data_IF_295782445671
#
_entry.id   IF_295782445671
#
_cell.length_a   1.000
_cell.length_b   1.000
_cell.length_c   1.000
_cell.angle_alpha   90.00
_cell.angle_beta   90.00
_cell.angle_gamma   90.00
#
_symmetry.space_group_name_H-M   'P 1'
#
loop_
_entity.id
_entity.type
_entity.pdbx_description
1 polymer ?
#
# COMPACT_ATOMS: atom_id res chain seq x y z
N UNK A 1 10.39 16.50 70.09
CA UNK A 1 9.57 15.29 69.08
C UNK A 1 9.16 16.48 67.61
N UNK A 2 10.49 16.54 66.88
CA UNK A 2 9.94 17.46 65.62
C UNK A 2 9.59 15.57 64.40
N UNK A 3 8.23 16.05 63.96
CA UNK A 3 7.75 15.20 62.60
C UNK A 3 8.15 15.60 61.62
N UNK A 4 9.25 15.23 60.84
CA UNK A 4 9.48 15.12 59.17
C UNK A 4 8.72 15.00 58.65
N UNK A 5 7.81 15.49 57.89
CA UNK A 5 6.92 15.27 56.78
C UNK A 5 7.12 15.44 55.75
N UNK A 6 7.73 14.08 55.18
CA UNK A 6 8.20 13.67 53.83
C UNK A 6 6.88 13.84 52.57
N UNK A 7 7.13 14.81 51.93
CA UNK A 7 6.17 15.01 50.48
C UNK A 7 6.93 14.47 49.52
N UNK A 8 6.32 13.16 49.19
CA UNK A 8 6.57 12.29 47.89
C UNK A 8 5.81 13.41 46.77
N UNK A 9 6.88 13.86 46.27
CA UNK A 9 6.66 14.39 44.89
C UNK A 9 6.60 13.44 43.82
N UNK A 10 5.07 13.04 43.49
CA UNK A 10 5.27 11.83 42.51
C UNK A 10 5.39 12.99 41.29
N UNK A 11 6.05 12.49 40.36
CA UNK A 11 6.51 12.92 38.90
C UNK A 11 5.81 12.16 38.16
N UNK A 12 4.37 12.90 37.53
CA UNK A 12 3.29 12.29 36.56
C UNK A 12 4.75 12.07 35.08
N UNK A 13 5.04 11.21 34.83
CA UNK A 13 5.59 11.08 33.47
C UNK A 13 4.76 11.07 32.30
N UNK A 14 4.61 12.14 31.55
CA UNK A 14 4.03 12.02 30.08
C UNK A 14 4.44 11.42 29.82
N UNK A 15 3.94 10.34 29.72
CA UNK A 15 4.46 9.46 27.64
C UNK A 15 3.87 10.13 27.06
N UNK A 16 3.90 10.61 25.75
CA UNK A 16 3.35 11.33 24.94
C UNK A 16 2.77 9.72 24.32
N UNK A 17 1.24 9.87 24.68
CA UNK A 17 0.53 8.70 23.61
C UNK A 17 1.14 9.25 22.08
N UNK A 18 1.38 8.09 21.71
CA UNK A 18 1.60 8.05 19.98
C UNK A 18 -0.38 8.06 19.74
N UNK A 19 -0.41 8.59 19.02
CA UNK A 19 -2.09 8.49 18.86
C UNK A 19 -2.63 6.99 18.29
N UNK A 20 -4.18 6.87 18.68
CA UNK A 20 -4.26 5.37 18.68
C UNK A 20 -4.11 4.83 17.18
N UNK A 21 -4.46 5.89 15.75
CA UNK A 21 -4.18 5.55 14.95
C UNK A 21 -2.93 5.22 13.85
N UNK A 22 -2.19 6.07 14.39
CA UNK A 22 -0.49 5.74 14.04
C UNK A 22 -0.11 4.37 14.15
N UNK A 23 -0.11 3.88 15.80
CA UNK A 23 -0.16 2.13 16.31
C UNK A 23 -0.73 1.44 15.32
N UNK A 24 -1.69 1.88 15.38
CA UNK A 24 -2.37 0.52 14.40
C UNK A 24 -2.26 0.27 12.74
N UNK A 25 -1.86 1.35 12.35
CA UNK A 25 -1.78 0.91 10.83
C UNK A 25 0.05 0.49 10.70
N UNK A 26 0.96 0.95 11.72
CA UNK A 26 2.10 0.14 11.50
C UNK A 26 1.94 -1.52 12.25
N UNK A 27 1.18 -1.49 12.77
CA UNK A 27 1.41 -2.92 13.97
C UNK A 27 0.64 -3.86 12.32
N UNK A 28 -0.05 -3.37 12.20
CA UNK A 28 -1.31 -3.89 10.84
C UNK A 28 -0.02 -4.59 9.59
N UNK A 29 0.80 -3.47 9.08
CA UNK A 29 2.07 -3.94 8.42
C UNK A 29 3.03 -5.31 8.79
N UNK A 30 3.30 -5.00 9.97
CA UNK A 30 4.51 -6.10 10.47
C UNK A 30 3.38 -7.20 10.58
N UNK A 31 2.36 -7.54 11.61
CA UNK A 31 1.56 -8.43 11.29
C UNK A 31 1.46 -9.30 10.12
N UNK A 32 0.95 -7.86 9.19
CA UNK A 32 0.85 -8.90 8.28
C UNK A 32 2.19 -9.45 6.66
N UNK A 33 3.39 -8.87 7.69
CA UNK A 33 4.49 -8.96 6.74
C UNK A 33 4.71 -8.00 5.44
N UNK A 34 4.11 -7.06 5.43
CA UNK A 34 3.53 -6.33 4.37
C UNK A 34 5.10 -5.37 4.09
N UNK A 35 5.72 -5.89 2.76
CA UNK A 35 6.94 -5.35 2.52
C UNK A 35 6.50 -3.72 1.14
N UNK A 36 7.19 -3.23 1.68
CA UNK A 36 6.76 -1.44 0.81
C UNK A 36 7.36 -1.49 -0.69
N UNK A 37 6.90 -1.39 -1.96
CA UNK A 37 7.05 -1.14 -3.05
C UNK A 37 8.25 -0.22 -3.50
N UNK A 38 7.89 0.55 -2.56
CA UNK A 38 9.13 1.78 -2.72
C UNK A 38 9.95 2.18 -1.13
N UNK A 39 11.30 1.63 -0.61
CA UNK A 39 12.01 1.88 0.42
C UNK A 39 12.39 2.84 0.61
N UNK A 40 12.69 3.92 1.40
CA UNK A 40 13.17 5.06 1.66
C UNK A 40 14.71 4.40 2.13
N UNK A 41 15.59 5.56 2.48
CA UNK A 41 17.17 5.07 2.87
C UNK A 41 17.22 6.60 4.13
N UNK A 42 16.60 7.14 4.23
CA UNK A 42 16.89 8.00 5.45
C UNK A 42 15.81 7.75 6.41
N UNK A 43 16.40 8.27 7.37
CA UNK A 43 16.00 7.89 8.91
C UNK A 43 14.08 8.90 9.54
N UNK A 44 14.38 9.71 8.69
CA UNK A 44 13.30 10.55 9.00
C UNK A 44 12.15 10.29 7.56
N UNK A 45 11.45 9.29 8.09
CA UNK A 45 10.44 8.93 6.58
C UNK A 45 9.01 9.16 7.17
N UNK A 46 8.11 9.13 6.06
CA UNK A 46 6.64 9.03 5.86
C UNK A 46 6.16 7.71 5.10
N UNK A 47 5.45 7.13 5.93
CA UNK A 47 4.64 5.83 5.35
C UNK A 47 3.55 6.44 4.63
N UNK A 48 3.35 5.97 3.51
CA UNK A 48 1.95 6.21 2.56
C UNK A 48 1.83 4.60 1.91
N UNK A 49 0.69 4.33 2.62
CA UNK A 49 0.06 3.12 2.37
C UNK A 49 -1.51 3.53 1.54
N UNK A 50 -1.28 2.58 0.05
CA UNK A 50 -2.32 2.70 -0.57
C UNK A 50 -3.26 1.37 -0.81
N UNK A 51 -4.41 1.37 -0.65
CA UNK A 51 -5.43 0.61 -0.80
C UNK A 51 -5.71 0.47 -2.63
N UNK A 52 -5.89 -0.55 -3.00
CA UNK A 52 -5.45 0.04 -4.42
C UNK A 52 -6.11 -1.29 -5.27
N UNK A 53 -6.68 -1.15 -6.28
CA UNK A 53 -7.36 -2.15 -7.18
C UNK A 53 -6.57 -2.00 -8.69
N UNK A 54 -5.98 -3.01 -9.03
CA UNK A 54 -5.53 -2.94 -10.46
C UNK A 54 -6.93 -2.59 -11.83
N UNK A 55 -7.98 -2.62 -11.48
CA UNK A 55 -9.21 -2.05 -12.50
C UNK A 55 -9.94 -1.03 -12.41
N UNK A 56 -8.89 -0.63 -11.13
CA UNK A 56 -9.48 0.85 -10.75
C UNK A 56 -8.84 2.18 -11.72
N UNK A 57 -9.89 2.76 -12.70
CA UNK A 57 -8.72 3.68 -13.05
C UNK A 57 -7.98 4.80 -12.39
N UNK A 58 -8.88 5.64 -11.04
CA UNK A 58 -8.49 6.68 -10.55
C UNK A 58 -6.99 6.00 -10.30
N UNK A 59 -6.76 4.56 -9.94
CA UNK A 59 -5.76 4.04 -9.33
C UNK A 59 -4.37 4.11 -10.25
N UNK A 60 -4.95 3.33 -11.24
CA UNK A 60 -3.86 3.59 -12.90
C UNK A 60 -3.40 5.29 -13.13
N UNK A 61 -4.61 6.03 -12.68
CA UNK A 61 -4.20 7.22 -13.15
C UNK A 61 -3.24 7.84 -11.95
N UNK A 62 -3.44 7.56 -10.51
CA UNK A 62 -2.57 7.74 -9.80
C UNK A 62 -0.94 7.17 -9.68
N UNK A 63 -0.99 5.91 -10.42
CA UNK A 63 0.05 5.36 -10.98
C UNK A 63 1.03 5.89 -11.92
N UNK A 64 0.54 6.16 -12.80
CA UNK A 64 0.75 7.02 -14.25
C UNK A 64 1.12 8.37 -14.18
N UNK A 65 0.14 8.67 -13.26
CA UNK A 65 0.81 10.26 -13.12
C UNK A 65 1.28 10.98 -11.70
N UNK A 66 0.39 10.64 -11.09
CA UNK A 66 0.62 11.47 -9.43
C UNK A 66 1.89 10.58 -8.76
N UNK A 67 2.27 9.67 -9.28
CA UNK A 67 3.05 8.71 -8.15
C UNK A 67 4.16 9.35 -9.07
N UNK A 68 4.33 9.80 -10.63
CA UNK A 68 5.70 10.28 -11.39
C UNK A 68 6.42 11.62 -10.64
N UNK A 69 4.87 12.29 -10.47
CA UNK A 69 5.34 13.48 -10.47
C UNK A 69 6.16 13.71 -8.71
N UNK A 70 5.19 12.95 -7.98
CA UNK A 70 5.76 12.55 -6.33
C UNK A 70 7.55 11.71 -6.89
N UNK A 71 7.98 11.05 -6.91
CA UNK A 71 9.07 10.48 -7.83
C UNK A 71 10.04 11.22 -8.31
N UNK A 72 9.57 12.63 -8.58
CA UNK A 72 10.41 13.86 -9.31
C UNK A 72 10.71 15.00 -8.07
N UNK A 73 9.43 14.29 -7.46
CA UNK A 73 9.66 16.17 -5.86
C UNK A 73 11.05 15.31 -4.74
N UNK A 74 11.12 16.70 -3.70
CA UNK A 74 12.24 16.74 -3.07
C UNK A 74 12.05 15.95 -1.81
N UNK A 75 10.37 15.35 -1.56
CA UNK A 75 10.13 14.73 -0.71
C UNK A 75 10.07 12.99 -1.27
N UNK A 76 9.80 12.87 -2.24
CA UNK A 76 10.36 11.54 -2.30
C UNK A 76 11.12 10.42 -1.76
N UNK A 77 12.79 11.10 -1.56
CA UNK A 77 13.50 10.11 -0.82
C UNK A 77 13.26 10.08 0.65
N UNK A 78 11.69 10.45 1.35
CA UNK A 78 11.47 9.93 2.61
C UNK A 78 10.35 9.36 2.56
N UNK A 79 9.78 9.08 1.43
CA UNK A 79 8.81 7.78 1.28
C UNK A 79 8.74 6.64 1.46
N UNK A 80 8.11 5.91 2.30
CA UNK A 80 7.76 4.04 2.07
C UNK A 80 6.69 4.42 1.84
N UNK A 81 6.48 3.30 0.55
CA UNK A 81 4.97 3.43 -0.34
C UNK A 81 5.17 1.89 0.08
N UNK A 82 3.83 1.54 0.25
CA UNK A 82 3.01 0.22 0.48
C UNK A 82 1.95 0.33 -0.44
N UNK A 83 1.58 -1.04 -1.33
CA UNK A 83 0.57 -1.28 -1.93
C UNK A 83 -0.26 -2.36 -1.49
N UNK A 84 -1.82 -2.04 -0.80
CA UNK A 84 -2.51 -2.78 -0.36
C UNK A 84 -3.55 -3.45 -1.06
N UNK A 85 -3.68 -4.89 -1.69
CA UNK A 85 -4.31 -5.16 -3.05
C UNK A 85 -5.85 -4.86 -2.22
N UNK A 86 -6.76 -4.25 -2.86
CA UNK A 86 -8.27 -4.08 -2.93
C UNK A 86 -8.98 -4.52 -4.25
N UNK A 87 -8.88 -5.53 -4.36
CA UNK A 87 -9.68 -5.89 -5.80
C UNK A 87 -11.16 -5.92 -5.63
N UNK A 88 -11.12 -5.08 -6.74
CA UNK A 88 -13.28 -4.14 -7.04
C UNK A 88 -14.00 -5.82 -7.99
N UNK A 89 -13.18 -6.59 -8.77
CA UNK A 89 -13.70 -7.53 -9.61
C UNK A 89 -12.82 -9.05 -9.95
N UNK A 90 -13.27 -9.52 -10.70
CA UNK A 90 -12.54 -10.70 -10.38
C UNK A 90 -11.46 -10.83 -11.61
N UNK A 91 -11.04 -9.60 -12.39
CA UNK A 91 -10.00 -9.56 -12.96
C UNK A 91 -8.65 -9.06 -12.38
N UNK A 92 -9.00 -7.79 -11.61
CA UNK A 92 -8.52 -7.64 -10.69
C UNK A 92 -7.86 -8.14 -9.28
N UNK A 93 -8.38 -9.34 -8.94
CA UNK A 93 -8.30 -10.33 -8.35
C UNK A 93 -7.14 -11.27 -8.54
N UNK A 94 -7.62 -11.45 -10.28
CA UNK A 94 -6.37 -12.62 -10.78
C UNK A 94 -5.19 -11.41 -10.74
N UNK A 95 -5.24 -10.25 -11.13
CA UNK A 95 -3.88 -9.55 -11.12
C UNK A 95 -3.30 -9.38 -10.15
N UNK A 96 -3.75 -9.28 -8.72
CA UNK A 96 -3.36 -9.29 -7.54
C UNK A 96 -2.61 -10.88 -7.19
N UNK A 97 -3.48 -11.80 -7.89
CA UNK A 97 -2.68 -13.08 -7.23
C UNK A 97 -1.35 -13.31 -7.75
N UNK A 98 -1.10 -12.81 -9.30
CA UNK A 98 0.02 -12.84 -10.08
C UNK A 98 0.74 -11.61 -9.45
N UNK A 99 0.70 -10.64 -8.77
CA UNK A 99 1.56 -9.78 -8.72
C UNK A 99 2.09 -9.89 -6.57
N UNK A 100 1.34 -11.10 -6.12
CA UNK A 100 1.83 -11.62 -5.16
C UNK A 100 2.74 -12.86 -5.26
N UNK A 101 2.90 -13.10 -6.24
CA UNK A 101 3.40 -14.71 -6.73
C UNK A 101 5.31 -14.84 -6.47
N UNK A 102 5.85 -13.63 -6.55
CA UNK A 102 6.98 -13.49 -6.16
C UNK A 102 7.35 -11.31 -5.88
N UNK A 103 7.33 -11.51 -4.97
CA UNK A 103 7.84 -10.54 -4.45
C UNK A 103 9.01 -9.75 -4.66
N UNK A 104 10.02 -10.22 -5.19
CA UNK A 104 10.86 -9.61 -6.20
C UNK A 104 10.45 -8.61 -7.46
N UNK A 105 9.32 -9.48 -8.05
CA UNK A 105 8.48 -9.09 -9.27
C UNK A 105 7.82 -7.97 -9.31
N UNK A 106 6.81 -8.27 -8.07
CA UNK A 106 6.05 -7.03 -7.61
C UNK A 106 6.16 -6.01 -8.37
N UNK A 107 7.03 -4.86 -7.74
CA UNK A 107 7.08 -3.32 -8.16
C UNK A 107 6.41 -3.51 -9.74
N UNK A 108 7.86 -4.05 -10.52
CA UNK A 108 8.13 -4.00 -11.97
C UNK A 108 6.25 -4.63 -12.36
N UNK A 109 5.86 -5.27 -11.63
CA UNK A 109 4.57 -6.34 -12.41
C UNK A 109 3.58 -4.90 -12.37
N UNK A 110 3.66 -4.20 -10.78
CA UNK A 110 2.50 -3.34 -10.48
C UNK A 110 2.78 -2.10 -11.62
N UNK A 111 3.78 -1.55 -11.82
CA UNK A 111 3.96 -0.56 -12.92
C UNK A 111 3.54 -0.74 -14.29
N UNK A 112 3.72 -2.32 -14.78
CA UNK A 112 3.59 -2.84 -15.87
C UNK A 112 1.79 -2.71 -16.11
N UNK A 113 0.96 -3.54 -14.90
CA UNK A 113 -0.24 -3.33 -15.27
C UNK A 113 -1.05 -2.16 -14.82
N UNK A 114 -0.55 -1.22 -14.64
CA UNK A 114 -0.82 0.11 -14.15
C UNK A 114 -0.85 0.90 -15.63
N UNK A 115 0.53 0.43 -16.27
CA UNK A 115 1.18 1.21 -17.29
C UNK A 115 0.19 0.76 -18.36
N UNK A 116 -0.10 -0.28 -18.82
CA UNK A 116 -0.99 -1.34 -19.70
C UNK A 116 -2.40 -1.18 -19.20
N UNK A 117 -2.44 -0.33 -18.30
CA UNK A 117 -4.74 -0.06 -18.14
C UNK A 117 -5.61 -0.22 -18.97
N UNK A 118 -5.25 0.22 -19.82
CA UNK A 118 -6.55 0.43 -21.30
C UNK A 118 -6.32 -0.55 -22.07
N UNK A 119 -5.11 -1.39 -21.67
CA UNK A 119 -4.54 -2.51 -22.99
C UNK A 119 -5.81 -4.03 -21.99
N UNK A 120 -5.03 -3.91 -20.99
CA UNK A 120 -5.73 -5.39 -20.12
C UNK A 120 -7.28 -5.37 -20.14
N UNK A 121 -7.51 -4.20 -19.48
CA UNK A 121 -9.42 -3.86 -19.20
C UNK A 121 -10.00 -3.51 -20.18
N UNK A 122 -9.94 -3.68 -21.75
CA UNK A 122 -10.45 -3.25 -22.70
C UNK A 122 -10.03 -4.80 -23.90
N UNK A 123 -9.38 -5.64 -22.77
CA UNK A 123 -9.39 -6.95 -23.94
C UNK A 123 -11.11 -7.06 -24.56
N UNK A 124 -10.77 -8.19 -25.36
CA UNK A 124 -12.36 -8.48 -25.75
C UNK A 124 -12.55 -9.93 -24.80
N UNK A 125 -12.22 -10.60 -24.35
CA UNK A 125 -12.84 -11.96 -23.69
C UNK A 125 -11.59 -11.62 -22.21
N UNK A 126 -12.30 -12.78 -21.48
CA UNK A 126 -11.62 -12.96 -20.16
C UNK A 126 -10.25 -14.10 -20.49
N UNK A 127 -10.08 -14.14 -21.57
CA UNK A 127 -9.30 -15.33 -21.76
C UNK A 127 -7.50 -14.23 -22.15
N UNK A 128 -8.21 -13.14 -23.09
CA UNK A 128 -7.39 -11.95 -23.27
C UNK A 128 -6.88 -11.51 -22.22
N UNK A 129 -7.53 -11.14 -21.20
CA UNK A 129 -7.33 -10.39 -19.87
C UNK A 129 -6.28 -11.55 -19.07
N UNK A 130 -6.59 -12.63 -18.86
CA UNK A 130 -5.48 -13.27 -17.99
C UNK A 130 -4.20 -13.40 -18.56
N UNK A 131 -4.35 -13.70 -20.33
CA UNK A 131 -2.61 -13.49 -21.24
C UNK A 131 -2.02 -12.87 -20.70
N UNK A 132 -2.68 -11.58 -20.98
CA UNK A 132 -1.95 -10.33 -21.19
C UNK A 132 -1.62 -10.16 -19.23
N UNK A 133 -2.23 -10.21 -18.63
CA UNK A 133 -1.87 -10.48 -16.95
C UNK A 133 -0.74 -11.22 -16.77
N UNK A 134 -0.85 -12.13 -17.18
CA UNK A 134 0.06 -13.47 -17.19
C UNK A 134 1.47 -12.77 -18.01
N UNK A 135 1.35 -12.36 -19.36
CA UNK A 135 2.25 -11.83 -19.94
C UNK A 135 3.36 -10.73 -18.95
N UNK A 136 3.11 -9.81 -18.42
CA UNK A 136 3.27 -9.47 -17.72
C UNK A 136 4.13 -9.56 -16.42
N UNK A 137 3.78 -10.87 -15.60
CA UNK A 137 4.53 -11.50 -14.57
C UNK A 137 5.51 -11.90 -15.70
N UNK A 138 5.38 -12.72 -16.54
CA UNK A 138 6.58 -13.47 -17.10
C UNK A 138 7.72 -12.57 -17.83
N UNK A 139 7.43 -10.96 -18.42
CA UNK A 139 8.15 -10.36 -18.96
C UNK A 139 9.24 -10.00 -17.45
N UNK A 140 8.56 -9.85 -16.28
CA UNK A 140 9.69 -9.57 -15.41
C UNK A 140 10.16 -10.47 -14.46
N UNK A 141 10.25 -12.09 -15.26
CA UNK A 141 10.96 -12.90 -14.49
C UNK A 141 10.66 -13.66 -13.71
N UNK A 142 8.64 -14.34 -13.58
CA UNK A 142 7.87 -14.93 -12.92
C UNK A 142 8.36 -15.90 -13.96
N UNK A 143 8.56 -17.74 -13.17
CA UNK A 143 9.05 -18.45 -14.17
C UNK A 143 7.31 -19.58 -14.50
N UNK A 144 7.14 -20.05 -15.47
CA UNK A 144 5.45 -20.86 -15.82
C UNK A 144 4.95 -22.13 -14.79
N UNK A 145 6.20 -22.49 -13.75
CA UNK A 145 6.08 -22.93 -12.95
C UNK A 145 5.40 -22.37 -11.98
N UNK A 146 6.18 -21.50 -11.49
CA UNK A 146 6.15 -20.72 -10.08
C UNK A 146 4.69 -20.11 -10.34
N UNK A 147 4.24 -19.27 -11.77
CA UNK A 147 3.10 -18.65 -11.80
C UNK A 147 1.65 -20.00 -11.92
N UNK A 148 2.02 -20.96 -12.47
CA UNK A 148 0.74 -22.21 -11.94
C UNK A 148 0.86 -22.68 -10.91
N UNK A 149 1.99 -22.77 -9.78
CA UNK A 149 1.85 -22.83 -8.23
C UNK A 149 0.97 -21.76 -7.38
N UNK A 150 1.73 -20.83 -7.71
CA UNK A 150 0.76 -19.79 -7.22
C UNK A 150 -0.96 -19.93 -7.72
N UNK A 151 -1.54 -19.69 -8.55
CA UNK A 151 -2.69 -19.74 -9.13
C UNK A 151 -3.61 -20.69 -8.86
N UNK A 152 -2.51 -22.12 -7.87
CA UNK A 152 -3.63 -22.98 -7.70
C UNK A 152 -3.45 -22.89 -5.82
N UNK A 153 -2.65 -22.12 -5.13
CA UNK A 153 -2.44 -21.45 -3.73
C UNK A 153 -3.54 -21.12 -3.33
N UNK A 154 -4.49 -21.57 -2.97
CA UNK A 154 -5.83 -20.94 -2.17
C UNK A 154 -5.31 -20.66 -0.69
N UNK A 155 -4.49 -20.72 0.07
CA UNK A 155 -3.82 -20.58 0.79
C UNK A 155 -3.76 -18.69 0.93
N UNK A 156 -2.70 -18.49 -0.12
CA UNK A 156 -2.69 -17.43 -0.33
C UNK A 156 -3.53 -16.41 -1.07
N UNK A 157 -4.23 -16.80 -1.71
CA UNK A 157 -5.41 -16.57 -2.11
C UNK A 157 -6.43 -15.85 -0.97
N UNK A 158 -6.97 -16.52 0.09
CA UNK A 158 -7.44 -16.34 1.48
C UNK A 158 -7.02 -15.26 2.11
N UNK A 159 -5.19 -15.39 2.14
CA UNK A 159 -4.76 -14.23 2.80
C UNK A 159 -5.03 -13.12 1.91
N UNK A 160 -4.61 -13.35 0.93
CA UNK A 160 -5.13 -11.42 0.23
C UNK A 160 -6.89 -11.24 0.22
N UNK A 161 -7.65 -11.82 0.22
CA UNK A 161 -9.05 -11.36 0.60
C UNK A 161 -9.12 -10.87 1.96
N UNK A 162 -8.59 -11.70 2.99
CA UNK A 162 -8.13 -10.78 4.07
C UNK A 162 -8.17 -9.65 4.39
N UNK A 163 -7.01 -8.97 3.83
CA UNK A 163 -6.60 -7.92 3.46
C UNK A 163 -7.68 -7.10 3.32
N UNK A 164 -7.96 -7.38 2.38
CA UNK A 164 -9.28 -6.61 1.96
C UNK A 164 -10.29 -6.36 2.70
N UNK A 165 -10.57 -7.47 3.39
CA UNK A 165 -11.77 -7.07 4.98
C UNK A 165 -11.32 -6.53 5.99
N UNK A 166 -9.63 -7.00 6.22
CA UNK A 166 -9.32 -5.81 7.20
C UNK A 166 -9.28 -4.66 6.89
N UNK A 167 -9.07 -4.15 5.69
CA UNK A 167 -9.27 -2.71 5.22
C UNK A 167 -10.46 -2.00 5.03
N UNK A 168 -11.41 -2.67 4.96
CA UNK A 168 -12.95 -2.47 5.03
C UNK A 168 -13.12 -1.91 6.83
N UNK A 169 -12.96 -2.95 7.68
CA UNK A 169 -13.24 -3.19 8.85
C UNK A 169 -12.02 -2.10 10.14
N UNK A 170 -10.81 -2.17 9.59
CA UNK A 170 -9.91 -1.41 10.36
C UNK A 170 -10.19 -0.10 10.04
N UNK A 171 -9.48 0.33 8.72
CA UNK A 171 -9.20 1.24 8.20
C UNK A 171 -10.28 1.91 7.67
N UNK A 172 -11.70 1.33 7.53
CA UNK A 172 -12.97 2.03 7.00
C UNK A 172 -12.76 2.38 5.51
N UNK A 173 -11.96 1.66 4.65
CA UNK A 173 -11.68 1.87 3.31
C UNK A 173 -13.46 1.21 2.90
N UNK A 174 -13.65 2.12 1.86
CA UNK A 174 -15.56 1.77 1.03
C UNK A 174 -14.79 2.23 -0.34
N UNK A 175 -13.58 2.79 -1.22
CA UNK A 175 -13.34 3.20 -2.42
C UNK A 175 -11.49 3.02 -2.55
N UNK A 176 -11.80 3.15 -3.64
CA UNK A 176 -10.28 2.63 -4.19
C UNK A 176 -9.96 4.20 -5.41
N UNK A 177 -8.37 4.62 -5.12
CA UNK A 177 -7.56 4.72 -4.55
C UNK A 177 -8.28 5.35 -2.75
N UNK A 178 -7.70 4.57 -1.79
CA UNK A 178 -7.06 5.32 -0.70
C UNK A 178 -5.83 5.51 -0.06
N UNK A 179 -5.89 6.18 0.80
CA UNK A 179 -4.39 6.16 1.07
C UNK A 179 -4.09 6.63 2.97
N UNK A 180 -3.13 6.02 3.65
CA UNK A 180 -3.18 6.53 5.34
C UNK A 180 -1.61 7.01 4.54
N UNK A 181 -1.84 7.94 5.29
CA UNK A 181 0.06 8.98 5.36
C UNK A 181 0.06 8.89 6.79
N UNK A 182 0.96 8.14 6.99
CA UNK A 182 1.12 8.36 8.65
C UNK A 182 -0.12 8.64 9.40
N UNK A 183 -0.81 7.40 8.79
CA UNK A 183 -2.03 7.29 9.44
C UNK A 183 -3.15 7.95 9.41
N UNK A 184 -3.06 9.38 8.45
CA UNK A 184 -4.36 10.19 8.11
C UNK A 184 -4.58 9.81 6.90
N UNK A 185 -6.23 9.16 6.96
CA UNK A 185 -6.61 9.07 5.95
C UNK A 185 -6.65 10.33 4.72
N UNK A 186 -6.58 10.10 3.48
CA UNK A 186 -7.02 10.35 1.88
C UNK A 186 -7.75 9.47 1.54
N UNK A 187 -8.93 10.45 0.89
CA UNK A 187 -9.55 9.19 0.01
C UNK A 187 -9.25 10.02 -1.88
N UNK A 188 -9.45 9.07 -2.53
CA UNK A 188 -9.43 9.51 -3.98
C UNK A 188 -8.05 9.55 -4.52
N UNK A 189 -7.37 9.76 -5.78
CA UNK A 189 -6.62 10.71 -6.54
C UNK A 189 -6.60 11.42 -6.17
N UNK A 190 -5.51 12.34 -6.10
CA UNK A 190 -5.40 13.99 -6.09
C UNK A 190 -3.70 14.31 -6.75
N UNK A 191 -3.91 15.76 -7.03
CA UNK A 191 -2.93 16.17 -7.41
C UNK A 191 -1.22 16.17 -6.82
N UNK A 192 -0.60 15.48 -6.97
CA UNK A 192 0.61 15.46 -6.41
C UNK A 192 1.18 16.51 -5.52
N UNK A 193 0.87 18.29 -6.10
CA UNK A 193 1.29 19.31 -5.10
C UNK A 193 0.53 18.78 -3.65
N UNK A 194 -0.55 17.93 -3.98
CA UNK A 194 -1.51 17.81 -2.25
C UNK A 194 -0.84 16.75 -1.55
N UNK A 195 -0.43 15.72 -1.62
CA UNK A 195 0.42 14.52 -1.30
C UNK A 195 1.70 15.23 -0.58
N UNK A 196 2.67 16.15 -1.32
CA UNK A 196 3.51 16.86 -0.89
C UNK A 196 3.56 17.84 0.28
N UNK A 197 2.46 18.23 -0.17
CA UNK A 197 1.86 19.11 1.21
C UNK A 197 1.84 18.60 2.76
N UNK A 198 0.71 17.14 2.61
CA UNK A 198 0.52 16.58 3.60
C UNK A 198 2.53 16.41 4.09
N UNK A 199 2.78 15.41 2.91
CA UNK A 199 4.14 14.68 3.70
C UNK A 199 4.93 15.47 4.69
N UNK A 200 5.48 16.43 3.82
CA UNK A 200 6.17 18.09 4.52
C UNK A 200 5.65 18.03 5.63
N UNK A 201 4.36 18.12 5.66
CA UNK A 201 4.18 18.51 7.62
C UNK A 201 4.21 17.71 8.34
N UNK A 202 4.44 16.09 7.81
CA UNK A 202 4.72 15.07 7.98
C UNK A 202 5.46 14.98 8.89
N UNK A 203 6.67 15.55 7.92
CA UNK A 203 8.36 15.46 7.77
C UNK A 203 8.89 16.22 9.20
N UNK A 204 7.77 17.37 9.27
CA UNK A 204 8.40 18.73 10.04
C UNK A 204 7.64 18.48 11.97
N UNK A 205 7.09 17.29 11.75
CA UNK A 205 6.36 17.33 13.03
C UNK A 205 6.92 16.09 14.09
#
# INVERSE_FOLDING_TARGET
MRIISLILVWGVLFLKSATSKDYEYKQYIDDNNIKPLIESLEENTVDIIEFSSFSCSHCAEFHNLTLQELKESSVYKNINFYLIDFPLNQAAFYATIVANCNEGIRPSYVDSVYGNYDVWTKASSGEEIIELLNSYGLQHGLGDEELQSCLKDEGSHNRLLSLQVDAQNIFGVESTPTFLINGEKVQGNRPASEFIKIIKKKLNN
#
